data_IF_833807473583
#
_entry.id   IF_833807473583
#
_cell.length_a   1.000
_cell.length_b   1.000
_cell.length_c   1.000
_cell.angle_alpha   90.00
_cell.angle_beta   90.00
_cell.angle_gamma   90.00
#
_symmetry.space_group_name_H-M   'P 1'
#
loop_
_entity.id
_entity.type
_entity.pdbx_description
1 polymer ?
#
# COMPACT_ATOMS: atom_id res chain seq x y z
N UNK A 1 59.61 -13.96 -4.50
CA UNK A 1 59.05 -13.42 -5.74
C UNK A 1 57.59 -13.89 -5.87
N UNK A 2 56.65 -12.64 -5.28
CA UNK A 2 56.38 -11.70 -6.31
C UNK A 2 55.19 -12.73 -7.71
N UNK A 3 53.80 -12.53 -7.18
CA UNK A 3 52.92 -11.62 -6.74
C UNK A 3 51.37 -12.67 -6.79
N UNK A 4 50.66 -11.89 -5.75
CA UNK A 4 49.10 -11.98 -5.84
C UNK A 4 48.33 -11.43 -6.97
N UNK A 5 47.69 -11.51 -8.08
CA UNK A 5 46.63 -11.23 -9.14
C UNK A 5 45.12 -11.29 -8.90
N UNK A 6 44.66 -10.56 -8.77
CA UNK A 6 43.07 -10.55 -9.13
C UNK A 6 43.39 -10.30 -10.61
N UNK A 7 41.55 -11.50 -10.99
CA UNK A 7 40.41 -10.55 -11.69
C UNK A 7 39.08 -10.68 -11.35
N UNK A 8 38.47 -9.44 -11.19
CA UNK A 8 37.42 -9.51 -11.80
C UNK A 8 37.07 -9.61 -13.17
N UNK A 9 36.23 -10.86 -13.81
CA UNK A 9 35.04 -10.56 -15.14
C UNK A 9 34.52 -11.82 -15.48
N UNK A 10 33.24 -11.93 -15.40
CA UNK A 10 32.06 -12.61 -16.30
C UNK A 10 32.18 -13.78 -16.93
N UNK A 11 30.88 -14.41 -16.04
CA UNK A 11 29.56 -15.69 -17.62
C UNK A 11 28.74 -14.85 -17.15
N UNK A 12 27.58 -14.42 -17.69
CA UNK A 12 26.68 -15.25 -18.94
C UNK A 12 25.76 -15.39 -18.60
N UNK A 13 24.49 -13.93 -18.61
CA UNK A 13 23.32 -14.28 -18.55
C UNK A 13 22.79 -15.10 -20.02
N UNK A 14 22.22 -15.76 -19.54
CA UNK A 14 21.35 -16.34 -21.24
C UNK A 14 20.43 -15.39 -21.66
N UNK A 15 20.72 -14.99 -23.05
CA UNK A 15 19.34 -14.15 -23.83
C UNK A 15 18.21 -14.86 -23.64
N UNK A 16 17.11 -14.07 -23.32
CA UNK A 16 16.32 -14.12 -23.85
C UNK A 16 15.46 -13.20 -24.96
N UNK A 17 15.21 -13.40 -25.89
CA UNK A 17 14.61 -12.40 -27.07
C UNK A 17 13.37 -11.78 -27.28
N UNK A 18 12.87 -10.43 -27.09
CA UNK A 18 12.19 -9.70 -26.84
C UNK A 18 12.03 -9.47 -28.36
N UNK A 19 10.39 -10.18 -28.53
CA UNK A 19 9.51 -9.66 -29.33
C UNK A 19 8.44 -8.98 -29.74
N UNK A 20 8.11 -8.08 -31.01
CA UNK A 20 8.20 -6.72 -31.50
C UNK A 20 6.84 -6.36 -30.69
N UNK A 21 6.70 -5.21 -30.63
CA UNK A 21 6.22 -3.78 -30.79
C UNK A 21 4.46 -4.58 -31.33
N UNK A 22 3.84 -3.42 -30.58
CA UNK A 22 2.72 -3.11 -31.03
C UNK A 22 2.15 -1.33 -30.46
N UNK A 23 2.24 -0.54 -31.97
CA UNK A 23 2.28 0.48 -31.74
C UNK A 23 1.22 1.39 -31.02
N UNK A 24 0.83 1.87 -30.34
CA UNK A 24 -0.24 2.92 -30.43
C UNK A 24 -0.08 4.19 -30.47
N UNK A 25 -0.99 4.96 -32.01
CA UNK A 25 -0.78 5.79 -31.77
C UNK A 25 -1.23 7.11 -30.82
N UNK A 26 -0.29 7.27 -30.44
CA UNK A 26 -0.82 9.30 -29.56
C UNK A 26 -1.00 10.19 -30.52
N UNK A 27 -2.30 10.70 -30.35
CA UNK A 27 -2.47 12.40 -31.15
C UNK A 27 -1.40 13.27 -30.13
N UNK A 28 -0.79 13.87 -31.26
CA UNK A 28 -0.15 15.01 -30.47
C UNK A 28 -1.02 16.24 -30.53
N UNK A 29 -1.83 16.58 -29.28
CA UNK A 29 -2.08 18.08 -30.09
C UNK A 29 -0.87 19.04 -29.74
N UNK A 30 -0.58 19.81 -30.66
CA UNK A 30 0.68 20.83 -30.56
C UNK A 30 0.05 21.87 -29.94
N UNK A 31 0.40 22.36 -28.48
CA UNK A 31 0.04 23.43 -28.25
C UNK A 31 1.04 24.64 -28.67
N UNK A 32 0.48 25.56 -29.38
CA UNK A 32 1.77 26.24 -29.62
C UNK A 32 1.92 27.25 -28.20
N UNK A 33 3.09 27.48 -27.57
CA UNK A 33 3.76 28.08 -26.52
C UNK A 33 3.60 29.59 -27.60
N UNK A 34 3.06 30.37 -26.74
CA UNK A 34 3.57 32.12 -26.52
C UNK A 34 4.99 31.95 -25.65
N UNK A 35 5.94 32.44 -26.35
CA UNK A 35 6.79 32.96 -25.29
C UNK A 35 7.15 33.70 -24.16
N UNK A 36 7.13 34.21 -23.12
CA UNK A 36 6.89 34.86 -22.09
C UNK A 36 5.84 35.58 -21.10
N UNK A 37 5.81 34.05 -20.68
CA UNK A 37 4.86 34.20 -19.36
C UNK A 37 6.29 33.64 -17.74
N UNK A 38 6.53 33.69 -17.43
CA UNK A 38 7.42 33.03 -16.05
C UNK A 38 6.61 33.23 -15.17
N UNK A 39 5.92 32.30 -14.71
CA UNK A 39 4.97 32.43 -13.69
C UNK A 39 5.86 31.74 -12.90
N UNK A 40 6.12 32.46 -11.63
CA UNK A 40 6.49 32.51 -10.48
C UNK A 40 6.86 30.93 -10.49
N UNK A 41 7.36 30.35 -10.14
CA UNK A 41 7.27 28.88 -9.22
C UNK A 41 6.42 29.12 -8.15
N UNK A 42 4.97 28.31 -7.75
CA UNK A 42 4.64 28.17 -6.60
C UNK A 42 5.34 27.65 -5.22
N UNK A 43 4.41 27.78 -4.27
CA UNK A 43 5.19 27.20 -3.29
C UNK A 43 5.81 25.57 -3.07
N UNK A 44 6.37 25.08 -2.71
CA UNK A 44 6.82 23.44 -2.34
C UNK A 44 5.21 22.98 -2.10
N UNK A 45 4.83 21.89 -2.43
CA UNK A 45 3.51 21.19 -2.23
C UNK A 45 4.15 19.88 -1.39
N UNK A 46 3.02 19.53 -0.58
CA UNK A 46 3.14 18.11 -0.03
C UNK A 46 1.93 17.51 -0.61
N UNK A 47 1.86 16.58 -0.86
CA UNK A 47 0.57 15.54 -1.58
C UNK A 47 0.45 14.40 -0.74
N UNK A 48 -0.33 14.34 -0.59
CA UNK A 48 -1.55 12.93 0.51
C UNK A 48 -1.99 12.31 -0.64
N UNK A 49 -2.05 10.84 -0.50
CA UNK A 49 -2.99 10.34 -1.89
C UNK A 49 -3.90 9.65 -1.31
N UNK A 50 -4.84 9.70 -2.08
CA UNK A 50 -6.28 9.27 -1.85
C UNK A 50 -6.34 7.71 -2.02
N UNK A 51 -6.90 6.91 -0.99
CA UNK A 51 -7.21 5.58 -1.12
C UNK A 51 -8.59 4.84 -0.14
N UNK A 52 -8.60 3.76 -1.04
CA UNK A 52 -9.93 3.03 -0.46
C UNK A 52 -9.88 2.25 -0.24
N UNK A 53 -10.73 1.11 1.27
CA UNK A 53 -10.31 0.50 1.86
C UNK A 53 -11.36 0.10 2.32
N UNK A 54 -11.50 -1.31 2.50
CA UNK A 54 -12.79 -1.87 3.68
C UNK A 54 -12.51 -1.05 4.87
N UNK A 55 -14.17 -1.27 5.15
CA UNK A 55 -14.06 -1.41 7.02
C UNK A 55 -13.28 -2.39 7.97
N UNK A 56 -12.66 -1.73 8.86
CA UNK A 56 -11.63 -2.58 9.28
C UNK A 56 -10.22 -3.38 9.00
N UNK A 57 -10.09 -2.58 7.91
CA UNK A 57 -9.02 -3.23 7.10
C UNK A 57 -7.94 -2.41 7.08
N UNK A 58 -6.84 -2.44 6.79
CA UNK A 58 -5.18 -1.65 6.94
C UNK A 58 -5.13 -1.08 5.65
N UNK A 59 -4.41 -0.23 6.06
CA UNK A 59 -4.40 1.10 3.90
C UNK A 59 -2.26 1.32 4.77
N UNK A 60 -2.31 1.96 3.53
CA UNK A 60 -1.00 2.74 3.38
C UNK A 60 -1.10 3.72 2.37
N UNK A 61 -1.29 4.95 2.71
CA UNK A 61 -1.28 6.30 2.46
C UNK A 61 -0.15 7.25 2.01
N UNK A 62 0.34 6.88 0.63
CA UNK A 62 2.04 7.94 0.01
C UNK A 62 1.36 9.30 0.53
N UNK A 63 2.75 9.96 1.37
CA UNK A 63 3.08 11.09 1.59
C UNK A 63 4.42 11.39 1.02
N UNK A 64 3.95 12.36 -0.23
CA UNK A 64 4.91 12.80 -1.23
C UNK A 64 5.15 14.16 -0.78
N UNK A 65 6.37 14.83 -1.70
CA UNK A 65 6.97 16.00 -1.31
C UNK A 65 7.38 16.61 -2.81
N UNK A 66 7.04 17.68 -3.18
CA UNK A 66 7.22 18.29 -4.84
C UNK A 66 8.21 19.61 -4.47
N UNK A 67 9.27 19.80 -4.61
CA UNK A 67 9.95 20.96 -4.35
C UNK A 67 9.98 22.11 -5.29
N UNK A 68 10.25 22.98 -4.88
CA UNK A 68 10.10 23.99 -5.91
C UNK A 68 11.19 25.38 -5.95
N UNK A 69 11.33 25.36 -7.17
CA UNK A 69 12.90 25.71 -7.84
C UNK A 69 12.48 27.58 -7.48
N UNK A 70 13.90 27.46 -6.69
CA UNK A 70 14.35 29.10 -5.83
C UNK A 70 13.87 28.79 -4.50
N UNK A 71 13.41 27.87 -4.26
CA UNK A 71 12.29 28.04 -2.60
C UNK A 71 12.61 26.07 -1.62
N UNK A 72 14.12 26.20 -1.71
CA UNK A 72 14.33 25.01 -0.77
C UNK A 72 14.17 25.06 0.65
N UNK A 73 13.62 23.71 0.92
CA UNK A 73 12.84 23.81 2.75
C UNK A 73 14.44 22.74 2.92
N UNK A 74 14.93 22.81 3.91
CA UNK A 74 15.84 21.90 4.36
C UNK A 74 15.16 21.19 5.66
N UNK A 75 14.41 21.75 6.23
CA UNK A 75 13.73 21.53 7.17
C UNK A 75 12.25 21.22 7.24
N UNK A 76 11.39 20.41 7.83
CA UNK A 76 9.83 20.30 7.53
C UNK A 76 9.21 19.91 8.87
N UNK A 77 7.86 20.72 8.82
CA UNK A 77 7.17 19.86 10.28
C UNK A 77 5.40 19.50 9.85
N UNK A 78 5.05 18.59 9.46
CA UNK A 78 3.85 17.93 9.00
C UNK A 78 2.94 18.05 9.92
N UNK A 79 1.47 18.73 10.41
CA UNK A 79 0.69 18.41 11.45
C UNK A 79 -0.52 17.89 10.00
N UNK A 80 -0.87 16.90 10.78
CA UNK A 80 -1.89 16.37 9.91
C UNK A 80 -3.22 15.81 11.32
N UNK A 81 -4.48 15.93 10.69
CA UNK A 81 -5.76 15.72 11.87
C UNK A 81 -5.92 14.51 11.66
N UNK A 82 -5.70 13.27 12.28
CA UNK A 82 -6.49 11.92 12.08
C UNK A 82 -7.71 11.86 12.79
N UNK A 83 -8.65 11.66 12.32
CA UNK A 83 -9.78 11.24 13.09
C UNK A 83 -9.92 9.96 13.78
N UNK A 84 -9.87 10.13 15.35
CA UNK A 84 -9.19 9.11 15.82
C UNK A 84 -10.68 8.22 15.72
N UNK A 85 -11.72 9.10 15.75
CA UNK A 85 -13.57 8.00 15.57
C UNK A 85 -13.57 7.37 14.16
N UNK A 86 -12.40 7.28 13.45
CA UNK A 86 -12.90 7.03 12.23
C UNK A 86 -11.62 6.10 11.31
N UNK A 87 -10.61 6.45 11.89
CA UNK A 87 -9.41 5.81 11.59
C UNK A 87 -8.36 6.38 12.68
N UNK A 88 -7.30 4.98 12.51
CA UNK A 88 -5.94 5.03 13.92
C UNK A 88 -4.72 4.82 12.75
N UNK A 89 -3.77 5.54 13.17
CA UNK A 89 -2.66 5.49 13.16
C UNK A 89 -1.75 4.43 13.78
N UNK A 90 -1.56 3.15 12.49
CA UNK A 90 -0.75 1.98 13.06
C UNK A 90 0.86 2.34 13.05
N UNK A 91 1.51 2.91 12.17
CA UNK A 91 3.09 3.31 12.35
C UNK A 91 3.31 4.74 11.07
N UNK A 92 4.38 4.93 10.87
CA UNK A 92 4.35 5.94 9.71
C UNK A 92 5.96 5.25 9.74
N UNK A 93 6.23 4.64 8.22
CA UNK A 93 7.44 4.59 7.49
C UNK A 93 7.96 5.44 6.69
N UNK A 94 9.11 6.13 7.31
CA UNK A 94 9.62 6.77 6.32
C UNK A 94 10.36 5.89 4.66
N UNK A 95 10.16 7.21 3.84
CA UNK A 95 10.81 6.59 2.61
C UNK A 95 12.45 6.32 2.48
N UNK A 96 12.74 5.38 1.61
CA UNK A 96 14.24 5.61 1.43
C UNK A 96 14.99 6.73 0.69
N UNK A 97 14.74 7.63 0.24
CA UNK A 97 15.03 8.80 -0.47
C UNK A 97 14.48 10.07 0.51
N UNK A 98 14.45 9.65 1.76
CA UNK A 98 14.77 10.73 2.53
C UNK A 98 16.02 10.37 3.24
N UNK A 99 16.36 9.27 3.45
CA UNK A 99 17.73 8.67 4.05
C UNK A 99 18.96 9.01 2.93
N UNK A 100 18.38 8.81 1.58
CA UNK A 100 19.74 8.76 0.60
C UNK A 100 19.46 10.55 0.31
N UNK A 101 18.77 11.63 1.16
CA UNK A 101 18.71 12.63 0.88
C UNK A 101 20.05 13.21 1.89
N UNK A 102 20.37 12.25 3.21
CA UNK A 102 20.62 12.52 4.53
C UNK A 102 19.91 13.14 5.15
N UNK A 103 18.80 13.11 5.00
CA UNK A 103 17.81 13.67 5.78
C UNK A 103 17.23 12.59 7.11
N UNK A 104 16.69 13.00 8.03
CA UNK A 104 16.01 11.91 9.28
C UNK A 104 14.92 12.52 9.55
N UNK A 105 13.89 11.73 9.44
CA UNK A 105 12.31 11.64 9.64
C UNK A 105 11.87 10.67 10.91
N UNK A 106 11.35 11.62 11.79
CA UNK A 106 10.59 11.41 13.15
C UNK A 106 9.60 11.77 12.68
N UNK A 107 8.30 10.90 14.04
CA UNK A 107 7.16 11.34 14.09
C UNK A 107 6.15 11.47 15.60
N UNK A 108 5.90 12.20 16.03
CA UNK A 108 4.93 12.23 17.22
C UNK A 108 3.23 12.00 16.54
N UNK A 109 2.46 11.32 17.82
CA UNK A 109 1.42 11.67 17.83
C UNK A 109 0.53 11.82 19.29
N UNK A 110 0.10 12.72 19.29
CA UNK A 110 -1.19 13.50 20.33
C UNK A 110 -2.42 14.29 19.85
N UNK A 111 -3.26 14.41 20.93
CA UNK A 111 -4.34 15.21 21.46
C UNK A 111 -5.25 15.13 19.05
N UNK A 112 -5.18 13.58 18.77
CA UNK A 112 -5.79 13.33 17.34
C UNK A 112 -4.57 14.20 16.22
N UNK A 113 -3.53 14.33 16.57
CA UNK A 113 -2.70 14.77 15.14
C UNK A 113 -1.85 14.21 15.32
N UNK A 114 -1.05 14.18 13.93
CA UNK A 114 0.19 13.40 13.70
C UNK A 114 1.03 14.33 13.22
N UNK A 115 2.15 13.89 14.15
CA UNK A 115 3.29 15.47 13.58
C UNK A 115 4.49 14.61 13.00
N UNK A 116 5.15 14.93 11.63
CA UNK A 116 5.95 14.44 11.32
C UNK A 116 7.37 15.41 10.85
N UNK A 117 8.45 15.31 11.76
CA UNK A 117 9.34 16.30 11.31
C UNK A 117 10.51 15.40 10.34
N UNK A 118 11.08 16.18 9.49
CA UNK A 118 12.16 16.26 8.69
C UNK A 118 13.27 17.06 8.59
N UNK A 119 14.25 16.31 9.36
CA UNK A 119 15.42 17.15 9.94
C UNK A 119 16.73 16.54 9.68
N UNK A 120 17.88 17.42 9.68
CA UNK A 120 19.52 16.60 9.57
C UNK A 120 19.91 16.94 8.11
N UNK A 121 20.87 16.76 7.92
CA UNK A 121 21.18 16.89 6.60
C UNK A 121 21.95 18.57 6.74
N UNK A 122 22.58 18.44 4.99
CA UNK A 122 22.98 19.86 4.44
C UNK A 122 22.04 20.57 3.42
N UNK A 123 21.67 19.52 2.79
CA UNK A 123 21.02 19.81 1.47
C UNK A 123 19.10 19.84 1.92
N UNK A 124 18.35 20.85 0.90
CA UNK A 124 17.00 20.53 0.88
C UNK A 124 16.77 19.03 1.14
N UNK A 125 15.42 18.72 1.20
CA UNK A 125 14.41 18.11 0.58
C UNK A 125 14.36 18.09 -0.57
N UNK A 126 14.42 16.64 -1.50
CA UNK A 126 14.35 16.53 -2.90
C UNK A 126 12.65 16.08 -2.79
N UNK A 127 12.82 16.51 -4.49
CA UNK A 127 10.91 16.02 -4.27
C UNK A 127 11.09 14.18 -4.65
N UNK A 128 10.36 13.46 -4.17
CA UNK A 128 9.94 12.02 -3.79
C UNK A 128 8.82 11.75 -2.81
N UNK A 129 8.67 10.49 -2.78
CA UNK A 129 8.41 10.12 -1.31
C UNK A 129 8.75 10.59 0.33
N UNK A 130 8.14 11.22 0.89
CA UNK A 130 8.63 11.57 2.64
C UNK A 130 8.26 10.45 3.35
N UNK A 131 7.01 9.80 3.22
CA UNK A 131 6.68 8.54 3.73
C UNK A 131 5.67 7.53 3.68
N UNK A 132 5.50 6.72 4.27
CA UNK A 132 3.99 6.26 4.04
C UNK A 132 2.95 5.86 5.45
N UNK A 133 1.72 6.46 5.37
CA UNK A 133 1.05 6.48 7.03
C UNK A 133 0.17 4.74 6.31
N UNK A 134 0.58 3.78 7.64
CA UNK A 134 0.07 2.85 8.05
C UNK A 134 -0.96 2.88 8.60
N UNK A 135 -2.39 2.95 8.21
CA UNK A 135 -3.84 3.56 8.95
C UNK A 135 -4.71 1.94 8.72
N UNK A 136 -5.33 2.27 10.02
CA UNK A 136 -6.46 1.29 10.07
C UNK A 136 -7.83 2.09 9.85
N UNK A 137 -8.51 1.75 8.75
CA UNK A 137 -10.32 2.41 9.05
C UNK A 137 -11.12 1.11 10.03
N UNK A 138 -11.65 1.78 11.25
CA UNK A 138 -12.34 1.44 11.69
C UNK A 138 -13.67 0.62 11.46
N UNK A 139 -13.68 -0.45 12.09
CA UNK A 139 -15.29 -1.38 10.97
C UNK A 139 -16.65 -0.35 11.18
N UNK A 140 -17.05 0.02 11.90
CA UNK A 140 -17.68 1.37 12.22
C UNK A 140 -17.92 2.19 10.99
N UNK A 141 -17.35 2.27 9.93
CA UNK A 141 -17.17 3.28 8.93
C UNK A 141 -17.95 2.87 8.15
N UNK A 142 -18.97 3.64 7.61
CA UNK A 142 -20.20 3.31 6.11
C UNK A 142 -19.63 3.10 5.19
N UNK A 143 -19.82 2.17 4.28
CA UNK A 143 -19.22 2.20 2.87
C UNK A 143 -19.63 3.49 2.37
N UNK A 144 -18.98 3.98 1.29
CA UNK A 144 -18.43 5.25 0.90
C UNK A 144 -18.58 6.38 1.78
N UNK A 145 -18.09 6.34 2.86
CA UNK A 145 -17.80 7.87 3.63
C UNK A 145 -16.39 8.55 3.20
N UNK A 146 -16.21 9.23 3.19
CA UNK A 146 -15.14 10.01 2.50
C UNK A 146 -14.37 10.55 4.21
N UNK A 147 -12.97 10.07 4.46
CA UNK A 147 -12.12 10.84 5.82
C UNK A 147 -11.48 11.88 5.32
N UNK A 148 -11.46 12.59 5.36
CA UNK A 148 -10.04 13.42 5.16
C UNK A 148 -8.67 13.55 6.10
N UNK A 149 -7.62 13.38 5.74
CA UNK A 149 -6.34 13.44 6.57
C UNK A 149 -6.21 15.26 6.30
N UNK A 150 -6.83 16.09 6.91
CA UNK A 150 -6.26 17.70 7.11
C UNK A 150 -5.15 18.13 7.10
N UNK A 151 -4.63 18.96 6.88
CA UNK A 151 -3.62 19.89 7.51
C UNK A 151 -4.08 20.56 8.45
N UNK A 152 -3.09 20.61 9.63
CA UNK A 152 -3.42 21.69 10.76
C UNK A 152 -2.40 22.33 11.31
N UNK A 153 -1.54 22.68 10.24
CA UNK A 153 -0.58 23.41 10.55
C UNK A 153 1.02 23.09 10.10
N UNK A 154 1.49 23.06 8.73
CA UNK A 154 2.44 22.58 8.36
C UNK A 154 3.36 24.18 8.21
N UNK A 155 4.73 23.34 8.68
CA UNK A 155 5.54 24.28 8.62
C UNK A 155 7.13 24.08 7.94
N UNK A 156 7.47 24.67 7.05
CA UNK A 156 9.13 24.62 6.00
C UNK A 156 9.81 25.96 6.97
N UNK A 157 11.45 25.35 6.75
CA UNK A 157 12.24 26.21 6.66
C UNK A 157 13.30 26.27 5.87
N UNK A 158 14.08 27.19 4.80
CA UNK A 158 15.60 27.28 4.39
C UNK A 158 16.17 26.73 5.14
N UNK A 159 17.68 26.66 4.37
CA UNK A 159 18.75 26.53 5.59
C UNK A 159 19.41 27.30 6.09
N UNK A 160 19.07 28.38 5.86
CA UNK A 160 19.12 29.89 6.82
C UNK A 160 18.11 29.92 7.80
N UNK A 161 17.29 29.32 8.01
CA UNK A 161 16.61 28.97 9.23
C UNK A 161 15.15 30.37 8.46
N UNK A 162 14.76 30.77 7.79
CA UNK A 162 14.19 31.22 7.22
C UNK A 162 12.64 30.30 6.67
N UNK A 163 11.36 30.95 7.32
CA UNK A 163 10.05 30.11 6.97
C UNK A 163 9.85 30.25 5.51
N UNK A 164 9.62 29.00 5.02
CA UNK A 164 9.17 28.64 3.63
C UNK A 164 7.56 28.19 3.87
N UNK A 165 7.11 29.13 2.81
CA UNK A 165 5.42 28.15 2.69
C UNK A 165 5.29 27.27 1.91
N UNK A 166 5.05 26.17 2.70
CA UNK A 166 4.35 24.76 1.94
C UNK A 166 3.22 24.58 2.02
N UNK A 167 2.60 24.37 0.25
CA UNK A 167 0.77 23.88 0.42
C UNK A 167 1.45 22.73 0.67
N UNK A 168 -0.02 22.08 1.23
CA UNK A 168 -0.21 21.01 1.30
C UNK A 168 -1.97 20.51 1.14
N UNK A 169 -1.90 19.69 -0.36
CA UNK A 169 -2.98 18.38 -0.78
C UNK A 169 -3.36 17.30 -0.05
N UNK A 170 -4.55 17.57 0.34
CA UNK A 170 -4.98 16.80 1.25
C UNK A 170 -5.44 15.87 1.30
N UNK A 171 -5.26 14.30 1.86
CA UNK A 171 -5.48 12.72 1.56
C UNK A 171 -7.02 12.53 1.95
N UNK A 172 -7.39 11.28 1.30
CA UNK A 172 -9.07 11.02 1.59
C UNK A 172 -9.12 9.76 1.83
N UNK A 173 -9.64 9.01 2.69
CA UNK A 173 -9.87 7.63 2.67
C UNK A 173 -11.21 7.30 2.53
N UNK A 174 -11.39 6.30 1.49
CA UNK A 174 -12.84 6.16 0.88
C UNK A 174 -12.95 4.36 1.62
N UNK A 175 -13.85 4.47 2.68
CA UNK A 175 -14.63 3.45 2.91
C UNK A 175 -15.52 2.74 1.64
N UNK A 176 -14.59 1.50 1.09
CA UNK A 176 -15.02 0.69 0.45
C UNK A 176 -16.36 0.13 -0.02
N UNK A 177 -17.02 0.15 -0.82
CA UNK A 177 -18.11 -0.94 -0.70
C UNK A 177 -18.08 -1.84 -1.63
N UNK A 178 -19.02 -3.19 -1.18
CA UNK A 178 -19.25 -4.25 -1.72
C UNK A 178 -18.02 -5.20 -1.40
N UNK A 179 -17.51 -4.75 -0.56
CA UNK A 179 -15.90 -5.58 -0.40
C UNK A 179 -16.04 -7.00 0.74
N UNK A 180 -16.09 -7.60 0.39
CA UNK A 180 -16.18 -8.61 1.84
C UNK A 180 -14.90 -9.89 2.20
N UNK A 181 -14.37 -10.04 3.28
CA UNK A 181 -12.94 -10.32 3.76
C UNK A 181 -13.23 -12.13 3.35
N UNK A 182 -11.72 -12.52 2.88
CA UNK A 182 -11.77 -13.58 2.61
C UNK A 182 -12.88 -14.34 3.63
N UNK A 183 -13.49 -15.63 3.37
CA UNK A 183 -14.64 -16.40 4.17
C UNK A 183 -13.81 -17.21 5.32
N UNK A 184 -12.11 -17.60 5.24
CA UNK A 184 -11.19 -18.12 6.30
C UNK A 184 -10.78 -17.06 7.42
N UNK A 185 -11.29 -15.56 6.84
CA UNK A 185 -11.35 -14.65 7.79
C UNK A 185 -12.64 -14.38 8.35
N UNK A 186 -13.24 -15.35 9.68
CA UNK A 186 -14.04 -15.60 10.34
C UNK A 186 -14.55 -14.16 11.19
N UNK A 187 -13.63 -13.78 11.95
CA UNK A 187 -13.81 -12.50 13.00
C UNK A 187 -13.62 -11.49 11.85
N UNK A 188 -13.24 -11.36 10.39
CA UNK A 188 -13.41 -10.18 9.40
C UNK A 188 -12.87 -9.69 9.86
N UNK A 189 -11.23 -9.49 10.28
CA UNK A 189 -10.55 -8.44 10.87
C UNK A 189 -9.21 -7.96 9.17
N UNK A 190 -9.56 -8.26 8.37
CA UNK A 190 -8.85 -8.52 7.16
C UNK A 190 -7.47 -9.09 7.41
N UNK A 191 -7.34 -10.01 8.73
CA UNK A 191 -5.79 -10.86 9.08
C UNK A 191 -6.45 -12.56 8.88
N UNK A 192 -5.49 -13.21 8.16
CA UNK A 192 -5.89 -14.60 8.23
C UNK A 192 -5.27 -15.21 9.89
N UNK A 193 -5.77 -15.67 10.97
CA UNK A 193 -5.44 -15.75 11.43
C UNK A 193 -4.47 -17.25 11.99
N UNK A 194 -3.70 -17.91 12.99
CA UNK A 194 -3.39 -19.67 12.77
C UNK A 194 -3.95 -19.90 13.23
N UNK A 195 -5.59 -19.80 13.88
CA UNK A 195 -6.63 -20.89 14.52
C UNK A 195 -7.24 -20.67 12.90
N UNK A 196 -7.34 -20.08 11.61
CA UNK A 196 -8.38 -19.26 10.49
C UNK A 196 -7.69 -20.56 9.51
N UNK A 197 -6.25 -20.41 9.72
CA UNK A 197 -5.07 -21.18 8.74
C UNK A 197 -5.46 -22.48 8.93
N UNK A 198 -5.20 -22.99 10.11
CA UNK A 198 -5.19 -24.61 10.75
C UNK A 198 -6.50 -25.36 10.66
N UNK A 199 -7.52 -24.45 10.59
CA UNK A 199 -9.26 -24.50 9.94
C UNK A 199 -8.58 -25.45 8.42
N UNK A 200 -8.01 -24.48 7.15
CA UNK A 200 -8.27 -24.68 6.14
C UNK A 200 -7.32 -25.86 5.84
N UNK A 201 -6.22 -26.11 6.39
CA UNK A 201 -5.06 -27.40 6.55
C UNK A 201 -5.55 -28.18 7.08
N UNK A 202 -6.99 -28.20 7.59
CA UNK A 202 -7.94 -29.70 8.29
C UNK A 202 -8.68 -30.16 6.96
N UNK A 203 -9.47 -29.02 6.59
CA UNK A 203 -10.08 -29.58 4.66
C UNK A 203 -8.92 -30.17 4.18
N UNK A 204 -8.20 -29.57 3.55
CA UNK A 204 -7.10 -30.00 3.14
C UNK A 204 -6.29 -31.96 3.25
N UNK A 205 -5.96 -31.70 4.90
CA UNK A 205 -5.94 -33.08 5.27
C UNK A 205 -7.10 -34.22 5.73
N UNK A 206 -7.62 -34.02 5.48
CA UNK A 206 -9.22 -34.95 5.51
C UNK A 206 -9.59 -34.88 4.32
N UNK A 207 -9.44 -33.93 2.76
CA UNK A 207 -9.51 -34.24 1.32
C UNK A 207 -10.94 -34.09 0.72
N UNK A 208 -11.69 -33.75 2.13
CA UNK A 208 -13.03 -32.73 1.61
C UNK A 208 -13.71 -32.24 2.21
N UNK A 209 -14.29 -31.11 2.19
CA UNK A 209 -15.17 -30.16 3.58
C UNK A 209 -16.63 -30.25 2.67
N UNK A 210 -17.56 -29.95 3.52
CA UNK A 210 -19.13 -29.19 3.27
C UNK A 210 -19.59 -28.17 3.80
N UNK A 211 -20.61 -27.90 3.67
CA UNK A 211 -21.35 -26.69 4.21
C UNK A 211 -22.12 -26.91 5.73
N UNK A 212 -21.84 -26.19 6.34
CA UNK A 212 -22.14 -26.69 7.80
C UNK A 212 -22.61 -25.03 8.81
N UNK A 213 -23.60 -24.49 8.46
CA UNK A 213 -24.22 -23.75 9.32
C UNK A 213 -23.62 -23.47 11.07
N UNK A 214 -23.38 -24.66 11.62
CA UNK A 214 -23.25 -24.84 13.22
C UNK A 214 -22.21 -24.14 13.35
N UNK A 215 -21.12 -23.82 12.45
CA UNK A 215 -19.45 -23.25 12.61
C UNK A 215 -19.51 -21.75 11.94
N UNK A 216 -18.33 -21.15 12.87
CA UNK A 216 -18.55 -20.05 12.32
C UNK A 216 -17.64 -19.32 11.19
N UNK A 217 -17.25 -20.29 10.29
CA UNK A 217 -17.27 -20.08 8.65
C UNK A 217 -17.79 -20.44 7.75
N UNK A 218 -18.96 -21.67 8.44
CA UNK A 218 -19.91 -22.07 7.72
C UNK A 218 -19.74 -23.12 6.88
N UNK A 219 -18.66 -23.86 7.28
CA UNK A 219 -17.96 -25.42 7.17
C UNK A 219 -17.44 -26.58 7.32
N UNK A 220 -17.86 -28.00 7.45
CA UNK A 220 -16.95 -28.74 7.99
C UNK A 220 -16.29 -30.01 7.16
N UNK A 221 -15.17 -30.25 8.40
CA UNK A 221 -14.14 -31.50 7.52
C UNK A 221 -15.02 -32.56 6.96
N UNK A 222 -14.85 -33.52 5.96
CA UNK A 222 -15.29 -34.73 5.55
C UNK A 222 -16.41 -34.19 4.52
N UNK A 223 -16.77 -35.63 4.01
CA UNK A 223 -18.28 -35.26 2.87
C UNK A 223 -19.19 -34.84 3.60
N UNK A 224 -20.32 -34.06 2.85
CA UNK A 224 -21.40 -33.65 3.54
C UNK A 224 -22.30 -33.07 2.11
N UNK A 225 -22.98 -31.93 2.62
CA UNK A 225 -23.95 -31.33 2.12
C UNK A 225 -23.18 -30.16 1.17
N UNK A 226 -23.06 -29.82 0.40
CA UNK A 226 -22.81 -29.20 -1.36
C UNK A 226 -23.28 -28.13 -1.36
N UNK A 227 -24.50 -27.75 -1.00
CA UNK A 227 -25.61 -26.99 -1.77
C UNK A 227 -25.37 -25.27 -1.67
N UNK A 228 -24.04 -25.05 -1.15
CA UNK A 228 -23.84 -23.62 -0.45
C UNK A 228 -22.87 -23.20 -1.35
N UNK A 229 -22.42 -21.73 -1.75
CA UNK A 229 -21.81 -21.15 -2.00
C UNK A 229 -19.99 -21.98 -1.43
N UNK A 230 -19.25 -22.11 -2.74
CA UNK A 230 -18.03 -22.69 -2.15
C UNK A 230 -17.00 -21.80 -1.81
N UNK A 231 -16.52 -22.50 -0.46
CA UNK A 231 -15.38 -22.20 0.58
C UNK A 231 -14.19 -20.94 -0.48
N UNK A 232 -13.98 -19.53 -0.08
CA UNK A 232 -13.20 -19.26 -1.39
C UNK A 232 -11.63 -19.25 -1.62
N UNK A 233 -11.11 -20.73 -0.62
CA UNK A 233 -9.98 -21.34 -0.67
C UNK A 233 -10.21 -22.37 -1.68
N UNK A 234 -11.53 -23.10 -2.26
CA UNK A 234 -11.78 -23.58 -3.03
C UNK A 234 -12.35 -23.43 -4.07
N UNK A 235 -11.42 -22.68 -5.33
CA UNK A 235 -11.33 -21.73 -6.28
C UNK A 235 -11.33 -22.44 -7.87
N UNK A 236 -9.78 -23.61 -8.13
CA UNK A 236 -9.33 -24.06 -9.20
C UNK A 236 -8.97 -25.56 -8.94
N UNK A 237 -10.26 -26.14 -9.39
CA UNK A 237 -11.15 -25.67 -9.58
C UNK A 237 -12.53 -26.40 -8.02
N UNK A 238 -13.32 -25.20 -8.23
CA UNK A 238 -14.69 -25.14 -7.06
C UNK A 238 -14.88 -26.92 -7.02
N UNK A 239 -14.28 -27.27 -6.55
CA UNK A 239 -14.74 -29.04 -5.90
C UNK A 239 -15.04 -29.62 -4.44
N UNK A 240 -14.69 -29.06 -3.66
CA UNK A 240 -15.08 -29.47 -2.35
C UNK A 240 -13.68 -29.69 -1.65
N UNK A 241 -12.46 -29.99 -2.21
CA UNK A 241 -11.24 -30.36 -1.86
C UNK A 241 -10.81 -29.18 -2.19
N UNK A 242 -9.37 -28.88 -0.46
CA UNK A 242 -8.76 -28.11 -0.75
C UNK A 242 -7.68 -28.33 -1.33
N UNK A 243 -6.82 -28.12 -2.80
CA UNK A 243 -5.90 -28.63 -3.23
C UNK A 243 -4.37 -28.33 -2.41
N UNK A 244 -3.37 -28.63 -2.53
CA UNK A 244 -2.01 -28.15 -2.45
C UNK A 244 -1.70 -26.35 -2.64
N UNK A 245 -2.10 -26.07 -4.01
CA UNK A 245 -1.76 -24.88 -4.28
C UNK A 245 -3.15 -23.69 -4.00
N UNK A 246 -4.42 -24.02 -3.62
CA UNK A 246 -5.01 -23.39 -2.86
C UNK A 246 -4.26 -23.38 -1.41
N UNK A 247 -4.23 -24.65 -0.65
CA UNK A 247 -3.65 -24.02 0.76
C UNK A 247 -2.36 -23.22 0.67
N UNK A 248 -1.09 -23.43 -0.26
CA UNK A 248 -0.42 -22.31 -0.63
C UNK A 248 -0.67 -20.80 -0.65
N UNK A 249 -1.82 -20.73 -1.16
CA UNK A 249 -2.50 -19.60 -1.11
C UNK A 249 -2.95 -19.13 -0.31
N UNK A 250 -3.36 -19.59 0.78
CA UNK A 250 -4.26 -19.20 1.71
C UNK A 250 -2.96 -18.61 2.98
N UNK A 251 -2.01 -19.20 2.90
CA UNK A 251 -0.78 -19.33 3.91
C UNK A 251 0.46 -18.42 3.21
N UNK A 252 0.29 -17.85 1.86
CA UNK A 252 0.56 -16.54 1.38
C UNK A 252 -0.15 -15.06 1.92
N UNK A 253 -1.50 -15.36 2.23
CA UNK A 253 -2.50 -14.46 2.84
C UNK A 253 -1.72 -14.32 3.98
N UNK A 254 -1.69 -15.60 5.06
CA UNK A 254 -1.31 -15.18 6.65
C UNK A 254 0.31 -14.95 6.84
N UNK A 255 0.84 -14.87 5.59
CA UNK A 255 2.46 -14.41 5.47
C UNK A 255 2.40 -12.85 5.25
N UNK A 256 0.86 -12.58 5.07
CA UNK A 256 0.94 -10.76 4.02
C UNK A 256 1.67 -9.89 5.03
N UNK A 257 2.46 -9.17 4.32
CA UNK A 257 2.85 -7.70 5.39
C UNK A 257 1.90 -7.33 5.77
N UNK A 258 2.49 -6.51 7.20
CA UNK A 258 1.58 -6.35 8.34
C UNK A 258 0.86 -7.00 8.53
N UNK A 259 0.66 -8.29 8.58
CA UNK A 259 -0.25 -9.12 9.04
C UNK A 259 -1.70 -8.99 8.38
N UNK A 260 -1.83 -8.49 7.27
CA UNK A 260 -3.40 -8.35 6.74
C UNK A 260 -2.97 -8.56 5.27
N UNK A 261 -4.27 -8.60 4.45
CA UNK A 261 -4.67 -9.10 2.71
C UNK A 261 -5.70 -7.85 2.55
N UNK A 262 -6.23 -8.05 1.40
CA UNK A 262 -7.46 -7.04 0.98
C UNK A 262 -7.70 -7.71 -0.36
N UNK A 263 -8.92 -7.41 -0.55
CA UNK A 263 -9.34 -7.69 -2.15
C UNK A 263 -8.76 -7.10 -3.12
N UNK A 264 -8.35 -7.21 -4.26
CA UNK A 264 -8.05 -7.09 -6.09
C UNK A 264 -8.62 -8.65 -7.00
N UNK A 265 -8.88 -7.47 -7.45
CA UNK A 265 -9.71 -8.22 -9.00
C UNK A 265 -8.41 -8.84 -9.45
N UNK A 266 -8.93 -9.67 -10.57
CA UNK A 266 -7.77 -10.24 -11.39
C UNK A 266 -6.49 -11.01 -10.94
N UNK A 267 -7.12 -11.23 -9.43
CA UNK A 267 -6.30 -12.40 -9.09
C UNK A 267 -6.32 -13.34 -8.74
N UNK A 268 -5.77 -14.49 -8.41
CA UNK A 268 -6.54 -16.20 -8.89
C UNK A 268 -7.79 -16.44 -7.82
N UNK A 269 -8.37 -16.05 -6.66
CA UNK A 269 -8.57 -16.64 -6.04
C UNK A 269 -9.38 -14.60 -5.58
N UNK A 270 -9.38 -13.61 -6.20
CA UNK A 270 -9.69 -12.47 -5.81
C UNK A 270 -9.03 -11.71 -4.20
N UNK A 271 -8.28 -12.14 -4.23
CA UNK A 271 -7.40 -11.16 -2.73
C UNK A 271 -6.07 -11.09 -3.36
N UNK A 272 -5.43 -10.42 -2.61
CA UNK A 272 -3.69 -10.43 -2.60
C UNK A 272 -3.12 -9.77 -1.04
N UNK A 273 -2.15 -10.04 -0.77
CA UNK A 273 -1.33 -10.14 0.12
C UNK A 273 -0.90 -8.50 0.73
N UNK A 274 -1.42 -7.66 1.54
CA UNK A 274 -0.91 -6.52 2.15
C UNK A 274 -1.96 -5.84 2.60
N UNK A 275 -1.62 -4.08 3.24
CA UNK A 275 -2.77 -3.40 3.41
C UNK A 275 -3.33 -3.04 1.96
N UNK A 276 -4.51 -2.41 1.85
CA UNK A 276 -4.78 -1.60 0.65
C UNK A 276 -4.19 -0.70 0.21
N UNK A 277 -4.51 0.36 -1.13
CA UNK A 277 -4.08 1.38 -1.26
C UNK A 277 -2.69 0.60 -2.15
N UNK A 278 -1.78 -0.30 -1.75
CA UNK A 278 -0.66 -0.57 -2.60
C UNK A 278 -0.44 -1.98 -3.19
N UNK A 279 -0.63 -2.57 -4.21
CA UNK A 279 -0.23 -3.59 -5.27
C UNK A 279 1.22 -3.95 -5.09
N UNK A 280 1.45 -5.18 -4.18
CA UNK A 280 2.67 -5.71 -4.33
C UNK A 280 2.80 -6.61 -5.64
N UNK A 281 4.30 -6.50 -6.29
CA UNK A 281 4.49 -6.73 -7.20
C UNK A 281 5.92 -7.53 -6.88
N UNK A 282 5.66 -9.00 -6.96
CA UNK A 282 6.83 -9.87 -6.21
C UNK A 282 8.09 -9.83 -7.63
N UNK A 283 8.07 -9.17 -8.45
CA UNK A 283 8.98 -9.12 -9.01
C UNK A 283 10.05 -7.52 -9.16
N UNK A 284 9.38 -6.78 -8.48
CA UNK A 284 10.38 -5.39 -7.91
C UNK A 284 9.92 -5.44 -6.71
N UNK A 285 10.62 -5.75 -5.71
CA UNK A 285 10.54 -5.20 -4.08
C UNK A 285 10.11 -3.81 -3.84
N UNK A 286 9.11 -3.31 -4.00
CA UNK A 286 8.60 -2.20 -3.83
C UNK A 286 7.45 -1.98 -5.51
N UNK A 287 6.64 -1.66 -5.65
CA UNK A 287 6.32 -0.86 -6.69
C UNK A 287 5.24 0.00 -5.94
N UNK A 288 5.12 1.20 -5.87
CA UNK A 288 4.66 2.61 -5.55
C UNK A 288 3.86 2.60 -6.72
N UNK A 289 2.53 1.82 -7.06
CA UNK A 289 1.33 2.20 -8.32
C UNK A 289 0.02 2.19 -7.51
N UNK A 290 -0.40 3.17 -7.13
CA UNK A 290 -1.58 3.82 -6.68
C UNK A 290 -2.70 3.36 -7.65
N UNK A 291 -3.67 2.20 -6.75
CA UNK A 291 -4.81 1.16 -7.41
C UNK A 291 -5.47 1.91 -9.10
N UNK A 292 -5.27 3.22 -9.57
CA UNK A 292 -6.05 4.00 -10.12
C UNK A 292 -5.42 4.47 -11.44
N UNK A 293 -4.86 4.27 -11.87
CA UNK A 293 -4.07 4.55 -13.49
C UNK A 293 -4.40 3.28 -14.72
N UNK A 294 -5.84 2.93 -14.69
CA UNK A 294 -6.08 2.34 -15.84
C UNK A 294 -7.18 2.24 -16.25
#
# INVERSE_FOLDING_TARGET
MIPLLNPFRTSLRPNVRIGRAVQALSVITVLILAPGLSFAAGPPVIQLSTVTAAAGGTLLMPVSFQASEGKGVSTLVLRLSIPALRVTLLDVIPDASVAASGKSLDFETGNNQLSICVFGGTSDITSGGLCLLLLRLLPDNLPGTSITVADVGTHGADKEASAVVVDVQEGVITAATGTNPHVADSNKDWSVSLPELLRIIQFYNVGNHHCDAATADGFAPGPGNTECQHHDADYTPADWTISFVELLRLIQLYNSPYGTYHVLAGTEDGFSPGPFGIVYDKRFARIYEPLYSR
#
